data_IF_374824118912
#
_entry.id   IF_374824118912
#
_cell.length_a   1.000
_cell.length_b   1.000
_cell.length_c   1.000
_cell.angle_alpha   90.00
_cell.angle_beta   90.00
_cell.angle_gamma   90.00
#
_symmetry.space_group_name_H-M   'P 1'
#
loop_
_entity.id
_entity.type
_entity.pdbx_description
1 polymer ?
#
# COMPACT_ATOMS: atom_id res chain seq x y z
N UNK A 1 -7.54 52.03 -32.81
CA UNK A 1 -6.17 50.95 -32.44
C UNK A 1 -6.40 50.66 -30.64
N UNK A 2 -7.45 50.33 -30.55
CA UNK A 2 -8.09 50.02 -28.99
C UNK A 2 -8.58 48.33 -28.68
N UNK A 3 -9.59 47.93 -29.84
CA UNK A 3 -10.20 46.69 -30.07
C UNK A 3 -9.42 45.37 -29.74
N UNK A 4 -8.30 45.24 -30.33
CA UNK A 4 -7.73 43.80 -30.58
C UNK A 4 -6.75 43.49 -29.99
N UNK A 5 -6.73 44.65 -28.31
CA UNK A 5 -5.24 44.16 -27.69
C UNK A 5 -6.37 43.62 -26.66
N UNK A 6 -7.46 43.72 -25.97
CA UNK A 6 -8.21 43.29 -24.95
C UNK A 6 -8.94 41.63 -25.48
N UNK A 7 -8.63 41.32 -26.82
CA UNK A 7 -9.22 39.30 -27.33
C UNK A 7 -8.00 38.49 -27.12
N UNK A 8 -6.34 39.53 -27.42
CA UNK A 8 -5.71 38.66 -26.68
C UNK A 8 -5.04 38.33 -25.49
N UNK A 9 -5.61 38.79 -24.51
CA UNK A 9 -5.47 38.62 -23.17
C UNK A 9 -6.27 37.42 -22.26
N UNK A 10 -7.52 37.77 -23.65
CA UNK A 10 -8.44 36.64 -22.82
C UNK A 10 -8.51 35.18 -22.95
N UNK A 11 -7.35 35.23 -24.57
CA UNK A 11 -7.27 33.70 -25.02
C UNK A 11 -5.46 33.25 -24.42
N UNK A 12 -5.27 34.11 -23.45
CA UNK A 12 -4.51 33.63 -22.67
C UNK A 12 -4.05 33.70 -21.55
N UNK A 13 -5.44 33.63 -21.12
CA UNK A 13 -5.68 33.54 -19.70
C UNK A 13 -6.66 32.51 -19.39
N UNK A 14 -7.11 31.37 -21.06
CA UNK A 14 -7.37 30.71 -20.93
C UNK A 14 -7.08 29.08 -21.05
N UNK A 15 -6.03 29.69 -21.66
CA UNK A 15 -4.74 28.51 -21.75
C UNK A 15 -3.99 28.18 -20.43
N UNK A 16 -4.38 28.45 -19.81
CA UNK A 16 -3.11 28.33 -18.32
C UNK A 16 -4.50 27.93 -16.90
N UNK A 17 -5.39 27.41 -17.33
CA UNK A 17 -6.69 26.75 -16.72
C UNK A 17 -6.80 25.18 -16.82
N UNK A 18 -5.93 24.23 -17.59
CA UNK A 18 -5.72 23.40 -17.77
C UNK A 18 -4.51 22.73 -17.06
N UNK A 19 -4.24 22.55 -15.70
CA UNK A 19 -3.67 22.08 -14.94
C UNK A 19 -4.31 21.40 -13.94
N UNK A 20 -5.36 20.87 -14.37
CA UNK A 20 -6.26 19.77 -14.16
C UNK A 20 -4.55 18.64 -13.89
N UNK A 21 -3.59 19.07 -13.81
CA UNK A 21 -2.79 18.11 -13.00
C UNK A 21 -3.35 17.33 -11.89
N UNK A 22 -3.88 16.17 -12.33
CA UNK A 22 -4.19 15.08 -11.62
C UNK A 22 -2.98 14.72 -10.91
N UNK A 23 -2.55 15.24 -9.76
CA UNK A 23 -1.46 15.31 -8.14
C UNK A 23 -2.30 13.43 -7.93
N UNK A 24 -1.80 12.62 -8.92
CA UNK A 24 -1.71 11.00 -8.73
C UNK A 24 -0.88 11.46 -7.21
N UNK A 25 -1.72 10.53 -6.09
CA UNK A 25 -1.05 10.74 -4.80
C UNK A 25 -0.46 9.86 -5.15
N UNK A 26 1.28 9.56 -4.75
CA UNK A 26 2.14 8.89 -4.91
C UNK A 26 1.70 7.87 -3.65
N UNK A 27 1.47 6.98 -4.00
CA UNK A 27 0.91 5.81 -2.82
C UNK A 27 2.22 5.09 -2.79
N UNK A 28 2.65 4.63 -1.87
CA UNK A 28 3.60 3.40 -1.81
C UNK A 28 3.22 2.38 -2.40
N UNK A 29 1.87 1.65 -2.00
CA UNK A 29 1.31 0.47 -3.46
C UNK A 29 1.77 0.93 -4.67
N UNK A 30 1.46 2.34 -5.35
CA UNK A 30 1.44 2.64 -6.66
C UNK A 30 3.08 2.47 -7.10
N UNK A 31 3.70 2.68 -6.18
CA UNK A 31 5.36 3.03 -6.62
C UNK A 31 5.91 1.25 -6.73
N UNK A 32 5.55 0.48 -6.15
CA UNK A 32 5.18 -1.61 -5.96
C UNK A 32 5.13 -1.48 -7.34
N UNK A 33 3.89 -1.28 -7.60
CA UNK A 33 3.05 -1.24 -8.63
C UNK A 33 3.71 -1.23 -10.20
N UNK A 34 4.31 -0.07 -9.99
CA UNK A 34 5.30 0.60 -11.06
C UNK A 34 6.52 -0.37 -10.86
N UNK A 35 7.17 -0.38 -9.55
CA UNK A 35 8.32 -1.44 -9.49
C UNK A 35 8.14 -2.67 -10.62
N UNK A 36 7.22 -3.19 -10.21
CA UNK A 36 7.07 -4.75 -11.24
C UNK A 36 6.99 -4.10 -12.87
N UNK A 37 6.50 -3.55 -12.87
CA UNK A 37 5.72 -2.87 -14.20
C UNK A 37 7.16 -2.27 -15.45
N UNK A 38 8.23 -1.74 -14.50
CA UNK A 38 9.25 -0.93 -15.00
C UNK A 38 10.26 -2.38 -15.28
N UNK A 39 10.18 -3.80 -14.18
CA UNK A 39 10.93 -5.07 -14.30
C UNK A 39 10.44 -5.63 -15.27
N UNK A 40 9.24 -5.71 -15.62
CA UNK A 40 9.03 -6.47 -16.63
C UNK A 40 9.40 -6.30 -18.31
N UNK A 41 9.18 -4.48 -18.28
CA UNK A 41 9.59 -3.52 -18.99
C UNK A 41 11.13 -3.44 -19.57
N UNK A 42 11.81 -3.97 -18.51
CA UNK A 42 13.58 -3.81 -19.23
C UNK A 42 14.12 -2.07 -18.73
N UNK A 43 13.15 -0.54 -18.59
CA UNK A 43 13.18 -0.08 -17.95
C UNK A 43 14.41 0.82 -16.67
N UNK A 44 15.65 -0.06 -16.72
CA UNK A 44 16.34 -0.43 -15.36
C UNK A 44 16.58 0.61 -14.81
N UNK A 45 16.49 1.84 -15.32
CA UNK A 45 17.20 3.16 -14.57
C UNK A 45 15.73 3.81 -13.92
N UNK A 46 14.74 4.39 -14.84
CA UNK A 46 13.34 3.90 -14.54
C UNK A 46 13.01 3.42 -12.84
N UNK A 47 13.43 2.45 -12.92
CA UNK A 47 13.07 1.07 -11.74
C UNK A 47 14.13 1.46 -10.81
N UNK A 48 15.21 1.75 -11.11
CA UNK A 48 16.07 2.11 -9.84
C UNK A 48 15.67 2.98 -9.03
N UNK A 49 15.29 4.66 -9.58
CA UNK A 49 14.59 5.76 -8.81
C UNK A 49 13.63 5.13 -8.25
N UNK A 50 12.35 4.28 -8.64
CA UNK A 50 11.34 3.71 -8.51
C UNK A 50 11.46 3.05 -7.30
N UNK A 51 12.48 1.89 -7.06
CA UNK A 51 12.92 1.28 -5.79
C UNK A 51 13.40 2.21 -4.77
N UNK A 52 14.30 3.44 -4.94
CA UNK A 52 14.74 4.60 -3.96
C UNK A 52 13.41 5.27 -3.52
N UNK A 53 12.59 5.39 -4.29
CA UNK A 53 11.35 6.05 -4.08
C UNK A 53 10.64 5.14 -3.10
N UNK A 54 10.47 3.93 -3.33
CA UNK A 54 9.32 3.37 -2.63
C UNK A 54 10.51 2.35 -1.27
N UNK A 55 11.41 3.03 -1.32
CA UNK A 55 12.21 2.56 -0.16
C UNK A 55 11.96 3.79 1.03
N UNK A 56 12.04 4.56 0.83
CA UNK A 56 11.67 6.03 1.79
C UNK A 56 10.53 5.88 2.11
N UNK A 57 9.51 5.67 1.18
CA UNK A 57 8.13 5.78 1.40
C UNK A 57 8.24 4.50 2.17
N UNK A 58 8.56 3.25 2.57
CA UNK A 58 8.38 1.75 3.30
C UNK A 58 9.11 2.67 4.50
N UNK A 59 10.56 3.50 4.68
CA UNK A 59 10.90 3.98 5.84
C UNK A 59 9.59 4.82 6.57
N UNK A 60 9.28 5.76 5.76
CA UNK A 60 8.10 6.54 6.23
C UNK A 60 6.98 5.56 7.00
N UNK A 61 6.26 4.82 6.35
CA UNK A 61 5.46 3.97 6.70
C UNK A 61 6.11 3.37 8.26
N UNK A 62 7.08 2.51 8.18
CA UNK A 62 7.48 2.11 9.54
C UNK A 62 8.27 3.30 10.52
N UNK A 63 7.60 4.64 10.33
CA UNK A 63 8.14 5.67 10.89
C UNK A 63 6.50 5.90 11.38
N UNK A 64 5.42 4.99 11.30
CA UNK A 64 4.34 5.34 11.87
C UNK A 64 4.10 4.80 13.07
N UNK A 65 3.08 5.34 14.03
CA UNK A 65 2.63 4.93 15.44
C UNK A 65 2.53 3.90 15.96
N UNK A 66 2.99 3.02 16.94
CA UNK A 66 2.15 1.81 17.25
C UNK A 66 2.62 0.46 16.40
N UNK A 67 3.97 0.51 16.18
CA UNK A 67 4.10 -0.07 14.93
C UNK A 67 5.39 -1.60 15.22
N UNK A 68 4.37 -2.80 15.66
CA UNK A 68 5.47 -3.82 15.88
C UNK A 68 5.85 -4.51 14.56
N UNK A 69 5.88 -4.00 13.31
CA UNK A 69 6.18 -4.38 12.12
C UNK A 69 7.32 -3.33 12.17
N UNK A 70 8.14 -2.44 12.77
CA UNK A 70 9.31 -1.28 12.14
C UNK A 70 10.12 -2.04 11.76
N UNK A 71 11.05 -2.83 12.54
CA UNK A 71 12.22 -3.38 12.18
C UNK A 71 12.03 -4.32 10.83
N UNK A 72 10.84 -5.00 10.41
CA UNK A 72 10.45 -5.82 9.31
C UNK A 72 10.54 -5.06 8.38
N UNK A 73 9.68 -3.76 8.39
CA UNK A 73 9.33 -3.01 7.10
C UNK A 73 10.88 -1.83 7.04
N UNK A 74 11.88 -1.92 7.88
CA UNK A 74 12.86 -1.18 7.36
C UNK A 74 13.79 -2.12 7.30
N UNK A 75 14.05 -3.25 7.21
CA UNK A 75 14.67 -4.82 6.92
C UNK A 75 13.91 -4.68 5.01
N UNK A 76 12.94 -4.22 5.05
CA UNK A 76 12.39 -4.52 3.42
C UNK A 76 12.78 -2.83 2.81
N UNK A 77 12.43 -1.79 3.59
CA UNK A 77 13.54 -0.55 2.75
C UNK A 77 14.68 -0.91 2.58
N UNK A 78 15.84 -1.55 3.14
CA UNK A 78 16.70 -2.36 3.33
C UNK A 78 16.85 -2.96 2.02
N UNK A 79 16.34 -3.99 1.68
CA UNK A 79 15.71 -4.86 0.49
C UNK A 79 15.71 -3.98 -0.53
N UNK A 80 15.17 -2.97 -0.36
CA UNK A 80 14.57 -2.72 -1.79
C UNK A 80 16.11 -1.54 -2.21
N UNK A 81 16.43 -0.89 -1.14
CA UNK A 81 17.93 -0.32 -1.74
C UNK A 81 18.80 -1.32 -2.34
N UNK A 82 19.28 -2.57 -1.82
CA UNK A 82 20.17 -3.36 -2.51
C UNK A 82 19.94 -3.89 -3.58
N UNK A 83 18.23 -4.10 -3.70
CA UNK A 83 18.53 -4.31 -5.36
C UNK A 83 18.55 -3.06 -6.33
N UNK A 84 18.96 -1.80 -6.18
CA UNK A 84 19.43 -0.54 -6.82
C UNK A 84 20.35 -0.56 -7.85
N UNK A 85 21.38 -1.85 -7.47
CA UNK A 85 22.41 -1.31 -8.47
C UNK A 85 22.16 -2.43 -9.33
N UNK A 86 21.44 -3.79 -8.73
CA UNK A 86 21.09 -5.14 -10.01
C UNK A 86 20.30 -4.27 -11.00
N UNK A 87 19.36 -3.13 -10.22
CA UNK A 87 18.45 -2.92 -11.30
C UNK A 87 18.87 -2.23 -12.60
N UNK A 88 19.72 -0.92 -11.88
CA UNK A 88 20.61 -0.28 -13.03
C UNK A 88 21.74 -0.84 -13.71
N UNK A 89 22.35 -2.01 -13.64
CA UNK A 89 23.21 -2.87 -14.35
C UNK A 89 21.71 -4.18 -15.50
N UNK A 90 21.02 -4.07 -15.24
CA UNK A 90 19.78 -4.54 -15.75
C UNK A 90 19.98 -5.81 -15.13
N UNK A 91 20.76 -6.46 -14.06
CA UNK A 91 20.69 -7.94 -13.58
C UNK A 91 19.57 -8.27 -12.85
N UNK A 92 18.88 -7.39 -12.24
CA UNK A 92 17.77 -7.13 -11.49
C UNK A 92 16.95 -8.68 -12.12
N UNK A 93 16.41 -9.96 -11.08
CA UNK A 93 15.38 -10.74 -11.73
C UNK A 93 14.01 -10.39 -11.35
N UNK A 94 13.03 -10.27 -12.17
CA UNK A 94 11.57 -9.94 -11.58
C UNK A 94 11.04 -10.97 -10.44
N UNK A 95 11.62 -12.22 -10.61
CA UNK A 95 10.90 -13.35 -9.34
C UNK A 95 11.93 -12.84 -7.69
N UNK A 96 13.20 -12.19 -8.31
CA UNK A 96 13.90 -11.57 -7.00
C UNK A 96 12.92 -10.10 -6.51
N UNK A 97 12.58 -9.39 -7.42
CA UNK A 97 11.83 -8.21 -6.73
C UNK A 97 10.23 -8.50 -6.41
N UNK A 98 9.79 -9.25 -7.55
CA UNK A 98 8.30 -10.11 -7.08
C UNK A 98 8.04 -10.42 -5.40
N UNK A 99 9.29 -11.27 -4.90
CA UNK A 99 9.20 -12.25 -3.32
C UNK A 99 9.39 -10.82 -2.97
N UNK A 100 10.02 -9.61 -3.24
CA UNK A 100 10.20 -8.66 -2.07
C UNK A 100 9.23 -7.64 -2.11
N UNK A 101 8.56 -7.47 -3.25
CA UNK A 101 7.47 -6.76 -2.97
C UNK A 101 5.81 -7.00 -2.53
N UNK A 102 6.28 -8.30 -2.97
CA UNK A 102 5.02 -9.20 -2.11
C UNK A 102 4.60 -9.18 -0.60
N UNK A 103 6.16 -9.17 -0.31
CA UNK A 103 6.40 -9.37 1.49
C UNK A 103 6.52 -7.66 1.86
N UNK A 104 6.79 -7.08 1.26
CA UNK A 104 5.98 -5.59 1.50
C UNK A 104 4.88 -5.68 1.82
N UNK A 105 3.95 -5.95 0.59
CA UNK A 105 2.38 -5.87 0.82
C UNK A 105 1.93 -6.47 2.05
N UNK A 106 2.51 -8.10 2.02
CA UNK A 106 2.36 -8.41 3.87
C UNK A 106 2.19 -7.55 4.81
N UNK A 107 3.59 -6.65 4.58
CA UNK A 107 3.78 -6.17 6.30
C UNK A 107 3.18 -4.74 6.16
N UNK A 108 2.94 -3.75 5.06
CA UNK A 108 2.33 -2.39 5.51
C UNK A 108 0.69 -2.76 5.19
N UNK A 109 -0.27 -3.91 4.59
CA UNK A 109 -1.34 -4.25 5.53
C UNK A 109 -1.36 -5.00 6.48
N UNK A 110 -0.07 -5.73 7.14
CA UNK A 110 -0.66 -5.96 8.44
C UNK A 110 -0.65 -4.28 9.29
N UNK A 111 0.42 -3.94 8.98
CA UNK A 111 1.11 -2.92 9.74
C UNK A 111 -0.43 -1.66 9.74
N UNK A 112 -1.05 -1.61 8.80
CA UNK A 112 -2.07 -0.45 8.89
C UNK A 112 -3.18 -1.03 9.37
N UNK A 113 -3.34 -2.63 9.24
CA UNK A 113 -4.37 -3.00 10.43
C UNK A 113 -4.28 -3.32 11.49
N UNK A 114 -2.79 -3.51 11.72
CA UNK A 114 -2.24 -2.92 13.46
C UNK A 114 -2.63 -1.59 14.14
N UNK A 115 -1.95 -0.56 13.02
CA UNK A 115 -2.81 0.82 13.78
C UNK A 115 -3.99 0.45 14.12
N UNK A 116 -4.92 0.56 12.92
CA UNK A 116 -6.20 1.04 13.26
C UNK A 116 -6.56 -0.27 14.83
N UNK A 117 -6.40 -0.94 15.08
CA UNK A 117 -6.75 -2.30 16.01
C UNK A 117 -6.07 -1.49 17.23
N UNK A 118 -5.04 -0.98 17.23
CA UNK A 118 -4.47 -0.58 18.64
C UNK A 118 -5.04 1.02 19.07
N UNK A 119 -6.33 1.43 18.35
CA UNK A 119 -6.47 2.62 18.30
C UNK A 119 -8.48 2.27 18.99
N UNK A 120 -8.26 0.66 18.95
CA UNK A 120 -9.40 0.08 19.86
C UNK A 120 -10.57 -0.08 18.74
N UNK A 121 -12.01 0.65 19.50
CA UNK A 121 -12.75 0.05 17.97
C UNK A 121 -13.19 1.07 17.25
N UNK A 122 -12.82 2.33 18.30
CA UNK A 122 -12.85 3.60 16.72
C UNK A 122 -11.77 3.87 16.18
N UNK A 123 -10.52 3.08 16.51
CA UNK A 123 -9.69 2.59 15.03
C UNK A 123 -10.72 2.05 14.15
N UNK A 124 -11.49 1.62 14.23
CA UNK A 124 -11.88 0.39 13.06
C UNK A 124 -13.53 1.28 12.51
N UNK A 125 -14.00 1.54 13.21
CA UNK A 125 -15.19 2.58 12.87
C UNK A 125 -14.96 3.84 11.64
N UNK A 126 -15.68 3.94 10.64
CA UNK A 126 -15.46 4.78 9.82
C UNK A 126 -14.26 4.45 9.22
N UNK A 127 -13.40 3.28 8.94
CA UNK A 127 -12.44 3.32 8.13
C UNK A 127 -12.38 1.80 7.26
N UNK A 128 -13.65 1.09 6.79
CA UNK A 128 -13.95 0.68 6.29
C UNK A 128 -12.57 0.28 4.57
N UNK A 129 -12.77 1.18 3.95
CA UNK A 129 -12.00 2.01 2.73
C UNK A 129 -10.64 1.51 3.24
N UNK A 130 -9.95 2.09 4.04
CA UNK A 130 -8.55 1.86 4.89
C UNK A 130 -8.56 0.01 4.90
N UNK A 131 -8.94 -0.28 5.88
CA UNK A 131 -9.28 -1.71 6.26
C UNK A 131 -9.48 -2.79 4.66
N UNK A 132 -10.04 -2.18 4.16
CA UNK A 132 -10.47 -3.08 2.22
C UNK A 132 -8.81 -3.22 1.32
N UNK A 133 -8.28 -2.08 1.35
CA UNK A 133 -7.20 -1.72 1.00
C UNK A 133 -6.09 -2.54 1.89
N UNK A 134 -5.75 -2.58 2.94
CA UNK A 134 -5.20 -3.40 3.65
C UNK A 134 -5.14 -5.09 3.26
N UNK A 135 -6.56 -5.20 3.19
CA UNK A 135 -6.85 -6.90 2.80
C UNK A 135 -6.16 -7.28 1.44
N UNK A 136 -6.31 -6.26 0.44
CA UNK A 136 -6.20 -6.20 -0.76
C UNK A 136 -4.68 -6.60 -0.77
N UNK A 137 -3.85 -5.78 0.31
CA UNK A 137 -2.16 -5.75 0.10
C UNK A 137 -2.10 -6.87 0.62
N UNK A 138 -2.54 -7.45 1.63
CA UNK A 138 -2.43 -8.95 2.27
C UNK A 138 -2.60 -10.22 1.20
N UNK A 139 -3.77 -9.86 0.15
CA UNK A 139 -4.48 -11.07 -0.55
C UNK A 139 -3.08 -11.41 -1.55
N UNK A 140 -2.92 -9.64 -1.80
CA UNK A 140 -1.91 -9.96 -2.87
C UNK A 140 -0.62 -9.77 -2.78
N UNK A 141 -0.09 -9.82 -1.58
CA UNK A 141 1.51 -10.29 -0.74
C UNK A 141 1.43 -12.05 -0.61
N UNK A 142 0.04 -12.28 0.06
CA UNK A 142 0.14 -14.17 0.46
C UNK A 142 0.69 -15.24 -0.16
N UNK A 143 1.31 -14.53 -1.71
CA UNK A 143 1.63 -16.13 -2.41
C UNK A 143 2.91 -16.45 -2.11
N UNK A 144 3.92 -15.49 -1.11
CA UNK A 144 5.45 -15.87 -0.95
C UNK A 144 5.21 -16.59 0.42
N UNK A 145 4.15 -17.09 1.23
CA UNK A 145 4.28 -17.53 2.14
C UNK A 145 3.83 -18.97 2.07
N UNK A 146 4.33 -19.89 2.61
CA UNK A 146 4.60 -21.44 2.63
C UNK A 146 2.36 -22.14 2.53
N UNK A 147 2.45 -22.78 2.02
CA UNK A 147 0.77 -23.31 1.40
C UNK A 147 0.28 -23.77 2.57
N UNK A 148 0.06 -23.15 3.63
CA UNK A 148 -0.59 -23.72 4.87
C UNK A 148 -0.72 -22.78 5.52
N UNK A 149 0.03 -21.70 5.85
CA UNK A 149 0.21 -20.35 5.92
C UNK A 149 -1.00 -19.32 5.22
N UNK A 150 -0.52 -19.92 3.91
CA UNK A 150 -1.22 -19.22 2.99
C UNK A 150 -2.46 -19.35 2.89
N UNK A 151 -3.24 -20.72 2.87
CA UNK A 151 -4.44 -21.41 3.58
C UNK A 151 -5.61 -20.74 4.10
N UNK A 152 -4.14 -20.60 5.96
CA UNK A 152 -4.84 -19.79 7.22
C UNK A 152 -5.71 -18.55 6.64
N UNK A 153 -4.17 -17.90 6.38
CA UNK A 153 -4.25 -16.30 6.02
C UNK A 153 -5.57 -16.00 4.42
N UNK A 154 -5.88 -16.44 3.96
CA UNK A 154 -7.43 -16.51 3.12
C UNK A 154 -8.21 -16.65 3.51
N UNK A 155 -8.32 -17.87 4.45
CA UNK A 155 -9.74 -18.09 5.14
C UNK A 155 -9.61 -16.97 6.01
N UNK A 156 -8.42 -16.31 6.90
CA UNK A 156 -9.04 -14.69 7.63
C UNK A 156 -9.20 -14.03 6.89
N UNK A 157 -8.68 -13.33 5.73
CA UNK A 157 -9.09 -12.58 5.04
C UNK A 157 -10.13 -12.74 4.23
N UNK A 158 -10.89 -13.58 3.78
CA UNK A 158 -12.16 -13.90 3.27
C UNK A 158 -13.79 -13.94 4.30
N UNK A 159 -13.40 -14.38 5.86
CA UNK A 159 -14.11 -13.82 6.89
C UNK A 159 -13.83 -12.65 7.22
N UNK A 160 -12.65 -11.23 7.51
CA UNK A 160 -12.71 -10.10 7.53
C UNK A 160 -13.64 -9.50 6.39
N UNK A 161 -13.66 -9.62 5.40
CA UNK A 161 -14.05 -8.71 4.17
C UNK A 161 -15.55 -8.18 4.26
N UNK A 162 -16.35 -8.98 4.52
CA UNK A 162 -18.19 -8.48 4.49
C UNK A 162 -18.16 -7.89 6.08
N UNK A 163 -17.61 -8.33 7.14
CA UNK A 163 -17.79 -7.74 8.32
C UNK A 163 -16.85 -6.18 8.18
N UNK A 164 -15.86 -6.52 7.78
CA UNK A 164 -15.02 -4.90 7.21
C UNK A 164 -16.33 -3.68 6.07
N UNK A 165 -17.02 -4.06 5.65
CA UNK A 165 -17.46 -3.30 4.56
C UNK A 165 -18.60 -2.35 5.32
N UNK A 166 -19.30 -3.50 6.72
CA UNK A 166 -19.79 -3.34 7.84
C UNK A 166 -19.92 -2.40 8.83
N UNK A 167 -18.49 -1.88 8.84
CA UNK A 167 -17.50 -0.76 9.83
C UNK A 167 -18.25 1.05 9.23
N UNK A 168 -19.09 1.29 8.31
CA UNK A 168 -19.26 2.28 7.39
C UNK A 168 -21.00 2.30 8.11
N UNK A 169 -21.77 1.50 8.38
CA UNK A 169 -22.84 1.05 8.52
C UNK A 169 -23.07 1.98 9.75
N UNK A 170 -24.17 3.16 9.24
CA UNK A 170 -24.64 3.89 10.22
C UNK A 170 -26.50 3.94 11.57
N UNK A 171 -26.37 2.33 10.74
CA UNK A 171 -27.77 2.07 11.29
C UNK A 171 -27.22 0.95 12.87
N UNK A 172 -26.23 1.08 13.40
CA UNK A 172 -25.63 0.71 14.99
C UNK A 172 -25.11 -0.51 14.72
N UNK A 173 -25.08 -1.04 13.23
CA UNK A 173 -24.50 -2.18 13.13
C UNK A 173 -23.05 -2.32 13.04
N UNK A 174 -22.09 -1.26 12.96
CA UNK A 174 -20.78 -1.13 13.00
C UNK A 174 -20.07 -1.19 14.03
N UNK A 175 -21.15 -1.10 15.21
CA UNK A 175 -20.83 -1.40 16.78
C UNK A 175 -20.19 -3.28 16.71
N UNK A 176 -21.23 -4.22 16.47
CA UNK A 176 -21.18 -5.32 16.14
C UNK A 176 -20.27 -5.31 15.24
N UNK A 177 -20.14 -5.36 14.34
CA UNK A 177 -19.17 -5.48 13.27
C UNK A 177 -17.91 -5.58 13.65
N UNK A 178 -17.24 -4.36 14.13
CA UNK A 178 -15.70 -3.81 14.78
C UNK A 178 -16.06 -4.27 16.31
N UNK A 179 -16.47 -5.39 16.36
CA UNK A 179 -16.12 -6.22 17.91
C UNK A 179 -15.97 -7.74 17.11
N UNK A 180 -16.59 -8.20 15.96
CA UNK A 180 -16.32 -8.92 15.13
C UNK A 180 -15.57 -9.33 14.69
N UNK A 181 -14.99 -8.19 13.66
CA UNK A 181 -13.48 -8.16 12.74
C UNK A 181 -12.48 -7.65 13.67
N UNK A 182 -12.63 -6.93 14.44
CA UNK A 182 -11.38 -7.11 15.91
C UNK A 182 -10.54 -8.48 15.91
N UNK A 183 -11.52 -9.19 16.06
CA UNK A 183 -10.73 -10.83 16.35
C UNK A 183 -10.42 -11.39 15.22
N UNK A 184 -10.78 -11.02 14.19
CA UNK A 184 -10.10 -11.83 12.65
C UNK A 184 -8.68 -10.66 12.60
N UNK A 185 -9.17 -9.15 12.48
CA UNK A 185 -7.91 -8.85 12.00
C UNK A 185 -6.70 -9.02 12.72
N UNK A 186 -6.96 -9.39 13.98
CA UNK A 186 -6.25 -9.66 15.09
C UNK A 186 -5.17 -10.73 14.86
N UNK A 187 -5.61 -11.71 14.35
CA UNK A 187 -5.28 -13.15 14.23
C UNK A 187 -4.65 -13.01 12.37
N UNK A 188 -4.79 -11.80 11.91
CA UNK A 188 -4.42 -11.72 10.29
C UNK A 188 -3.22 -11.33 11.05
N UNK A 189 -3.05 -9.67 11.73
CA UNK A 189 -2.12 -9.47 12.25
C UNK A 189 -0.61 -10.06 12.86
N UNK A 190 -1.10 -11.54 13.73
CA UNK A 190 -0.33 -12.55 14.57
C UNK A 190 0.18 -13.39 13.40
N UNK A 191 -0.65 -13.62 12.43
CA UNK A 191 0.21 -15.06 11.68
C UNK A 191 1.15 -13.96 10.93
N UNK A 192 0.62 -12.67 10.11
CA UNK A 192 1.81 -12.04 9.35
C UNK A 192 3.25 -12.15 10.11
N UNK A 193 2.96 -11.56 11.43
CA UNK A 193 4.03 -11.07 12.53
C UNK A 193 5.04 -12.79 12.44
N UNK A 194 4.33 -13.54 12.31
CA UNK A 194 4.83 -15.02 12.94
C UNK A 194 5.84 -15.65 11.26
N UNK A 195 4.91 -15.24 10.54
CA UNK A 195 5.16 -15.76 9.11
C UNK A 195 6.37 -14.86 8.17
N UNK A 196 7.11 -13.75 8.54
CA UNK A 196 7.06 -12.66 7.64
C UNK A 196 8.41 -12.18 8.35
#
# INVERSE_FOLDING_TARGET
MKRNVFLSFVTLFLLVLNHDLFAQKVTLESLLEKAMSLSESGKNTELAEVLKSGSFALEGEANTRGNDFKDKLLGRAAALKNLIPSATEGTLKTDVLSKVVNTIRLLVGANQINNLLSEGKEGLLGNAEDLTASINLLQLGKAVLDNKQRDKLGNLLDAATDPVKKLDDEDGGAKVAASAVKKTLGRIVDLVKEAV
#
